data_IF_218229471482
#
_entry.id   IF_218229471482
#
_cell.length_a   1.000
_cell.length_b   1.000
_cell.length_c   1.000
_cell.angle_alpha   90.00
_cell.angle_beta   90.00
_cell.angle_gamma   90.00
#
_symmetry.space_group_name_H-M   'P 1'
#
loop_
_entity.id
_entity.type
_entity.pdbx_description
1 polymer ?
#
# COMPACT_ATOMS: atom_id res chain seq x y z
N UNK A 1 16.12 -33.12 -44.46
CA UNK A 1 16.97 -32.24 -44.86
C UNK A 1 17.76 -31.34 -43.79
N UNK A 2 19.17 -31.58 -43.30
CA UNK A 2 19.66 -30.36 -42.64
C UNK A 2 20.44 -29.15 -43.32
N UNK A 3 19.77 -28.00 -43.74
CA UNK A 3 20.62 -27.04 -44.27
C UNK A 3 21.37 -25.95 -43.31
N UNK A 4 22.67 -25.25 -42.97
CA UNK A 4 23.18 -24.46 -43.17
C UNK A 4 23.88 -22.97 -44.17
N UNK A 5 23.48 -22.01 -43.38
CA UNK A 5 24.37 -20.32 -43.84
C UNK A 5 24.88 -19.94 -42.98
N UNK A 6 25.55 -19.54 -43.52
CA UNK A 6 26.20 -18.37 -42.30
C UNK A 6 26.06 -17.30 -42.53
N UNK A 7 25.72 -16.84 -43.47
CA UNK A 7 25.02 -14.97 -43.93
C UNK A 7 24.07 -15.19 -44.85
N UNK A 8 22.97 -14.56 -44.69
CA UNK A 8 21.71 -14.66 -45.50
C UNK A 8 20.88 -12.79 -45.57
N UNK A 9 21.00 -12.85 -46.84
CA UNK A 9 20.21 -11.55 -47.00
C UNK A 9 19.04 -11.72 -47.95
N UNK A 10 18.48 -12.92 -48.19
CA UNK A 10 17.42 -13.60 -48.70
C UNK A 10 16.42 -14.08 -48.05
N UNK A 11 15.69 -15.07 -48.52
CA UNK A 11 14.37 -15.66 -48.28
C UNK A 11 14.84 -17.65 -47.83
N UNK A 12 15.01 -18.45 -46.97
CA UNK A 12 15.00 -19.40 -46.33
C UNK A 12 13.71 -20.31 -46.52
N UNK A 13 13.40 -21.30 -47.08
CA UNK A 13 12.27 -22.14 -46.69
C UNK A 13 12.29 -23.67 -45.91
N UNK A 14 11.93 -23.99 -44.75
CA UNK A 14 12.17 -24.93 -44.50
C UNK A 14 10.83 -25.77 -44.21
N UNK A 15 11.00 -27.17 -44.88
CA UNK A 15 9.66 -27.90 -45.16
C UNK A 15 10.39 -29.34 -44.56
N UNK A 16 9.62 -29.26 -43.12
CA UNK A 16 10.16 -30.78 -42.58
C UNK A 16 11.49 -30.90 -42.75
N UNK A 17 12.23 -30.35 -41.91
CA UNK A 17 13.44 -30.57 -41.55
C UNK A 17 14.17 -29.35 -40.46
N UNK A 18 15.32 -29.38 -40.45
CA UNK A 18 16.37 -28.29 -39.72
C UNK A 18 17.06 -27.07 -40.78
N UNK A 19 16.54 -25.76 -40.43
CA UNK A 19 17.68 -24.95 -41.25
C UNK A 19 18.06 -24.44 -40.00
N UNK A 20 19.03 -23.65 -40.46
CA UNK A 20 20.13 -22.71 -39.44
C UNK A 20 20.86 -21.90 -40.35
N UNK A 21 20.84 -20.51 -40.17
CA UNK A 21 21.36 -19.34 -40.10
C UNK A 21 22.14 -18.43 -39.27
N UNK A 22 23.18 -18.45 -39.67
CA UNK A 22 24.39 -18.03 -38.77
C UNK A 22 23.53 -16.15 -38.45
N UNK A 23 23.63 -15.27 -39.54
CA UNK A 23 23.03 -14.32 -39.63
C UNK A 23 22.58 -13.62 -40.67
N UNK A 24 21.18 -13.04 -40.66
CA UNK A 24 20.07 -12.84 -40.97
C UNK A 24 20.16 -10.82 -41.28
N UNK A 25 20.51 -10.47 -42.30
CA UNK A 25 20.37 -8.89 -42.30
C UNK A 25 19.41 -8.65 -43.62
N UNK A 26 19.04 -7.18 -43.80
CA UNK A 26 18.64 -6.58 -44.61
C UNK A 26 17.26 -6.99 -44.56
N UNK A 27 16.44 -7.65 -46.12
CA UNK A 27 15.30 -8.12 -46.01
C UNK A 27 14.98 -9.86 -45.75
N UNK A 28 16.01 -10.39 -44.56
CA UNK A 28 16.16 -11.75 -45.07
C UNK A 28 15.14 -12.48 -44.19
N UNK A 29 14.44 -13.53 -44.52
CA UNK A 29 12.90 -14.15 -43.94
C UNK A 29 13.35 -15.49 -44.03
N UNK A 30 13.41 -15.77 -42.77
CA UNK A 30 12.95 -17.92 -42.81
C UNK A 30 12.12 -17.99 -42.43
N UNK A 31 11.21 -19.10 -43.45
CA UNK A 31 9.83 -19.26 -43.55
C UNK A 31 10.08 -21.30 -43.20
N UNK A 32 8.91 -21.55 -41.71
CA UNK A 32 9.06 -22.53 -41.64
C UNK A 32 7.77 -23.29 -41.67
N UNK A 33 7.74 -24.70 -42.37
CA UNK A 33 6.01 -25.22 -42.91
C UNK A 33 6.46 -26.59 -42.62
N UNK A 34 5.17 -27.91 -42.44
CA UNK A 34 5.54 -28.99 -42.59
C UNK A 34 6.42 -29.53 -41.03
N UNK A 35 6.10 -28.94 -39.73
CA UNK A 35 6.98 -29.96 -39.23
C UNK A 35 8.20 -28.94 -38.75
N UNK A 36 9.10 -28.60 -39.73
CA UNK A 36 10.12 -28.23 -39.81
C UNK A 36 11.06 -27.35 -38.15
N UNK A 37 12.04 -27.45 -38.30
CA UNK A 37 12.60 -26.68 -37.12
C UNK A 37 13.52 -25.53 -38.17
N UNK A 38 12.98 -24.36 -37.00
CA UNK A 38 14.42 -23.09 -38.11
C UNK A 38 15.02 -22.53 -36.66
N UNK A 39 16.72 -22.05 -37.02
CA UNK A 39 17.38 -21.38 -36.31
C UNK A 39 17.74 -20.70 -36.64
N UNK A 40 17.91 -19.39 -35.89
CA UNK A 40 18.80 -17.83 -36.47
C UNK A 40 19.91 -17.97 -34.96
N UNK A 41 20.87 -17.55 -35.48
CA UNK A 41 21.89 -17.02 -34.33
C UNK A 41 21.76 -15.59 -34.49
N UNK A 42 21.71 -14.97 -35.18
CA UNK A 42 21.31 -13.34 -34.95
C UNK A 42 20.25 -12.82 -35.98
N UNK A 43 19.58 -12.53 -35.70
CA UNK A 43 18.31 -11.44 -36.46
C UNK A 43 18.59 -10.24 -36.54
N UNK A 44 19.18 -9.27 -37.38
CA UNK A 44 19.27 -8.12 -37.35
C UNK A 44 18.07 -7.03 -38.32
N UNK A 45 17.54 -7.97 -38.97
CA UNK A 45 15.80 -7.57 -39.43
C UNK A 45 15.21 -7.82 -40.18
N UNK A 46 14.21 -8.07 -40.46
CA UNK A 46 12.41 -8.80 -40.95
C UNK A 46 12.49 -9.66 -39.99
N UNK A 47 12.27 -11.14 -40.38
CA UNK A 47 11.17 -12.07 -39.69
C UNK A 47 11.70 -13.37 -40.18
N UNK A 48 11.58 -14.04 -38.93
CA UNK A 48 10.97 -15.63 -38.91
C UNK A 48 9.75 -15.94 -38.63
N UNK A 49 9.31 -16.60 -39.97
CA UNK A 49 7.47 -17.34 -39.70
C UNK A 49 7.96 -18.39 -39.10
N UNK A 50 7.18 -18.74 -38.19
CA UNK A 50 6.75 -20.12 -37.64
C UNK A 50 5.26 -20.67 -37.46
N UNK A 51 5.20 -21.24 -38.75
CA UNK A 51 3.97 -21.94 -38.79
C UNK A 51 3.59 -23.33 -37.60
N UNK A 52 1.98 -23.29 -38.27
CA UNK A 52 2.05 -24.47 -37.56
C UNK A 52 2.41 -25.92 -37.22
N UNK A 53 2.50 -26.34 -36.13
CA UNK A 53 3.30 -27.30 -35.64
C UNK A 53 4.98 -27.43 -35.92
N UNK A 54 5.31 -26.16 -36.00
CA UNK A 54 6.69 -25.50 -35.83
C UNK A 54 7.29 -25.33 -35.10
N UNK A 55 8.67 -25.23 -35.39
CA UNK A 55 9.49 -24.59 -33.99
C UNK A 55 10.40 -23.82 -34.64
N UNK A 56 10.49 -22.28 -33.71
CA UNK A 56 11.52 -21.45 -34.15
C UNK A 56 12.65 -21.13 -33.26
N UNK A 57 13.59 -20.98 -32.92
CA UNK A 57 14.73 -20.30 -32.39
C UNK A 57 15.50 -19.12 -33.11
N UNK A 58 15.65 -18.33 -31.84
CA UNK A 58 16.78 -16.92 -32.65
C UNK A 58 17.46 -16.95 -31.33
N UNK A 59 19.01 -16.75 -31.17
CA UNK A 59 19.66 -16.31 -30.08
C UNK A 59 19.73 -15.05 -30.05
N UNK A 60 19.73 -14.07 -30.69
CA UNK A 60 20.04 -12.59 -30.75
C UNK A 60 19.04 -12.18 -31.80
N UNK A 61 18.07 -11.53 -31.03
CA UNK A 61 17.03 -10.64 -31.94
C UNK A 61 17.30 -9.19 -31.40
N UNK A 62 18.29 -8.33 -32.30
CA UNK A 62 18.53 -6.57 -32.30
C UNK A 62 17.94 -6.04 -33.97
N UNK A 63 17.24 -5.10 -33.08
CA UNK A 63 17.24 -4.37 -34.39
C UNK A 63 15.71 -4.53 -34.59
N UNK A 64 14.82 -4.12 -35.83
CA UNK A 64 13.33 -4.27 -36.31
C UNK A 64 12.89 -5.52 -36.22
N UNK A 65 13.77 -6.86 -36.25
CA UNK A 65 13.36 -8.05 -36.40
C UNK A 65 12.01 -8.75 -35.67
N UNK A 66 11.69 -9.46 -36.27
CA UNK A 66 10.15 -9.98 -36.32
C UNK A 66 9.67 -11.63 -36.05
N UNK A 67 10.08 -12.17 -34.68
CA UNK A 67 9.48 -13.57 -34.62
C UNK A 67 7.92 -13.73 -34.98
N UNK A 68 6.99 -14.25 -35.77
CA UNK A 68 5.65 -14.58 -35.63
C UNK A 68 5.51 -16.16 -35.77
N UNK A 69 5.14 -16.29 -34.70
CA UNK A 69 4.58 -17.66 -33.97
C UNK A 69 2.89 -17.98 -34.07
N UNK A 70 2.54 -18.83 -35.49
CA UNK A 70 1.25 -19.33 -35.19
C UNK A 70 0.49 -20.15 -34.66
N UNK A 71 -0.57 -20.67 -34.52
CA UNK A 71 -1.25 -21.59 -33.85
C UNK A 71 -0.72 -22.26 -33.96
N UNK A 72 -0.50 -23.32 -33.09
CA UNK A 72 -0.13 -24.44 -32.31
C UNK A 72 1.54 -24.73 -33.04
N UNK A 73 2.54 -23.38 -33.27
CA UNK A 73 3.90 -23.53 -33.35
C UNK A 73 4.44 -22.93 -31.79
N UNK A 74 5.50 -23.13 -32.19
CA UNK A 74 6.62 -22.41 -30.51
C UNK A 74 7.66 -22.11 -31.17
N UNK A 75 7.95 -21.05 -30.65
CA UNK A 75 8.94 -19.82 -31.03
C UNK A 75 9.83 -19.86 -29.71
N UNK A 76 10.80 -19.43 -29.69
CA UNK A 76 11.50 -19.39 -28.85
C UNK A 76 12.76 -17.95 -29.16
N UNK A 77 13.01 -17.20 -28.34
CA UNK A 77 13.93 -15.70 -28.74
C UNK A 77 14.94 -15.67 -27.13
N UNK A 78 16.01 -16.36 -27.69
CA UNK A 78 17.08 -16.52 -25.97
C UNK A 78 17.44 -14.94 -25.49
N UNK A 79 17.28 -14.20 -26.38
CA UNK A 79 17.55 -12.61 -26.13
C UNK A 79 17.70 -11.70 -27.40
N UNK A 80 16.59 -10.60 -26.85
CA UNK A 80 15.90 -9.81 -28.00
C UNK A 80 16.17 -8.39 -26.32
N UNK A 81 16.88 -7.75 -27.88
CA UNK A 81 17.53 -6.73 -27.59
C UNK A 81 16.66 -5.42 -28.41
N UNK A 82 15.89 -5.76 -29.21
CA UNK A 82 15.08 -5.04 -30.24
C UNK A 82 14.31 -6.00 -31.01
N UNK A 83 13.05 -5.26 -31.20
CA UNK A 83 11.88 -6.11 -32.06
C UNK A 83 11.17 -6.64 -31.61
N UNK A 84 10.80 -7.73 -32.18
CA UNK A 84 9.04 -8.22 -31.31
C UNK A 84 8.95 -10.15 -31.78
N UNK A 85 8.89 -10.18 -30.64
CA UNK A 85 7.93 -11.38 -30.59
C UNK A 85 6.44 -11.56 -30.69
N UNK A 86 5.66 -12.03 -31.98
CA UNK A 86 4.61 -11.68 -31.61
C UNK A 86 3.58 -13.37 -31.77
N UNK A 87 2.90 -13.57 -31.10
CA UNK A 87 2.25 -14.61 -30.55
C UNK A 87 0.84 -14.72 -31.38
N UNK A 88 0.32 -15.53 -32.16
CA UNK A 88 -1.07 -15.68 -32.59
C UNK A 88 -1.51 -16.62 -32.18
N UNK A 89 -2.93 -17.00 -32.33
CA UNK A 89 -3.82 -17.61 -32.19
C UNK A 89 -3.14 -19.00 -31.65
N UNK A 90 -3.02 -19.30 -29.94
CA UNK A 90 -2.61 -20.65 -29.73
C UNK A 90 -1.35 -20.99 -29.79
N UNK A 91 -0.94 -20.08 -30.70
CA UNK A 91 0.92 -20.18 -30.65
C UNK A 91 1.69 -20.30 -28.96
N UNK A 92 2.58 -20.43 -29.06
CA UNK A 92 3.42 -20.77 -27.44
C UNK A 92 4.43 -19.91 -28.11
N UNK A 93 5.12 -18.65 -27.11
CA UNK A 93 6.37 -17.97 -27.74
C UNK A 93 7.03 -17.90 -26.21
N UNK A 94 8.48 -17.59 -26.13
CA UNK A 94 9.40 -17.75 -25.12
C UNK A 94 10.75 -17.15 -24.94
N UNK A 95 10.52 -15.96 -24.19
CA UNK A 95 11.43 -14.94 -24.67
C UNK A 95 12.44 -15.12 -23.13
N UNK A 96 13.76 -15.62 -23.16
CA UNK A 96 15.19 -16.04 -21.76
C UNK A 96 15.02 -14.51 -21.27
N UNK A 97 15.81 -13.40 -22.14
CA UNK A 97 15.88 -12.34 -21.73
C UNK A 97 15.68 -11.40 -22.50
N UNK A 98 14.28 -10.74 -22.21
CA UNK A 98 14.07 -9.21 -23.16
C UNK A 98 14.67 -7.97 -22.21
N UNK A 99 15.72 -7.07 -22.98
CA UNK A 99 16.74 -6.52 -22.38
C UNK A 99 16.29 -4.84 -24.09
N UNK A 100 15.20 -4.68 -23.56
CA UNK A 100 15.40 -3.66 -24.73
C UNK A 100 15.14 -2.55 -24.53
N UNK A 101 15.98 -1.99 -24.22
CA UNK A 101 16.47 -0.61 -24.08
C UNK A 101 15.75 0.61 -25.31
N UNK A 102 16.02 0.48 -26.25
CA UNK A 102 15.21 1.45 -27.39
C UNK A 102 13.99 1.84 -27.20
N UNK A 103 13.12 1.00 -26.46
CA UNK A 103 11.99 1.05 -26.54
C UNK A 103 10.85 0.60 -27.14
N UNK A 104 11.15 -0.01 -28.32
CA UNK A 104 10.50 -0.27 -29.47
C UNK A 104 10.07 -1.46 -29.47
N UNK A 105 9.03 -2.60 -29.12
CA UNK A 105 9.27 -4.24 -29.02
C UNK A 105 9.18 -4.61 -27.96
N UNK A 106 8.66 -6.29 -28.12
CA UNK A 106 8.95 -7.13 -27.12
C UNK A 106 7.96 -8.15 -27.23
N UNK A 107 7.41 -8.84 -26.21
CA UNK A 107 6.30 -10.18 -26.49
C UNK A 107 4.50 -9.24 -26.57
N UNK A 108 4.01 -9.90 -27.85
CA UNK A 108 2.74 -9.73 -28.00
C UNK A 108 2.31 -10.58 -28.11
N UNK A 109 1.42 -11.03 -27.11
CA UNK A 109 0.43 -12.99 -26.96
C UNK A 109 -0.92 -12.28 -26.80
N UNK A 110 -1.58 -13.11 -28.31
CA UNK A 110 -2.99 -12.69 -28.58
C UNK A 110 -3.93 -13.75 -28.65
N UNK A 111 -5.09 -13.80 -29.04
CA UNK A 111 -5.75 -14.63 -28.42
C UNK A 111 -5.40 -16.04 -28.09
N UNK A 112 -5.60 -16.79 -26.79
CA UNK A 112 -5.47 -18.16 -26.79
C UNK A 112 -3.86 -18.97 -27.16
N UNK A 113 -3.30 -17.40 -27.27
CA UNK A 113 -1.28 -17.91 -27.21
C UNK A 113 -1.20 -17.73 -25.68
N UNK A 114 0.04 -18.45 -25.77
CA UNK A 114 0.95 -18.35 -24.32
C UNK A 114 2.12 -17.80 -24.82
N UNK A 115 2.77 -16.73 -23.54
CA UNK A 115 3.69 -15.86 -24.09
C UNK A 115 4.68 -16.27 -22.58
N UNK A 116 5.77 -16.35 -22.66
CA UNK A 116 6.30 -16.27 -21.44
C UNK A 116 7.95 -15.69 -21.63
N UNK A 117 8.34 -14.39 -20.61
CA UNK A 117 9.40 -14.06 -20.58
C UNK A 117 10.24 -14.82 -18.98
N UNK A 118 11.27 -14.94 -19.46
CA UNK A 118 12.42 -15.69 -18.01
C UNK A 118 12.63 -14.23 -17.26
N UNK A 119 13.70 -13.65 -17.99
CA UNK A 119 13.91 -12.05 -17.20
C UNK A 119 13.65 -11.28 -17.91
N UNK A 120 13.18 -10.03 -17.56
CA UNK A 120 12.70 -8.53 -17.97
C UNK A 120 13.42 -7.56 -17.31
N UNK A 121 14.16 -7.58 -18.30
CA UNK A 121 15.36 -6.34 -17.43
C UNK A 121 14.77 -4.99 -18.37
N UNK A 122 13.94 -4.86 -19.45
CA UNK A 122 13.39 -3.34 -20.08
C UNK A 122 12.29 -4.21 -21.49
N UNK A 123 11.91 -3.18 -21.49
CA UNK A 123 10.95 -3.58 -22.79
C UNK A 123 9.38 -3.58 -22.01
N UNK A 124 8.53 -4.05 -23.34
CA UNK A 124 7.30 -4.31 -22.68
C UNK A 124 6.55 -6.04 -23.59
N UNK A 125 5.80 -6.71 -22.55
CA UNK A 125 4.91 -7.72 -22.73
C UNK A 125 3.24 -6.86 -22.89
N UNK A 126 3.10 -7.06 -24.45
CA UNK A 126 1.68 -6.94 -24.49
C UNK A 126 0.61 -8.13 -24.34
N UNK A 127 -0.18 -8.55 -23.82
CA UNK A 127 -1.39 -9.21 -23.21
C UNK A 127 -2.51 -9.21 -24.00
N UNK A 128 -3.40 -9.65 -24.88
CA UNK A 128 -4.72 -9.19 -25.20
C UNK A 128 -5.72 -10.05 -25.13
N UNK A 129 -7.05 -9.89 -25.79
CA UNK A 129 -7.89 -11.03 -25.30
C UNK A 129 -7.61 -12.32 -25.47
N UNK A 130 -8.20 -13.06 -24.42
CA UNK A 130 -7.52 -14.71 -24.42
C UNK A 130 -6.44 -14.95 -24.22
N UNK A 131 -5.40 -14.43 -24.18
CA UNK A 131 -4.05 -14.49 -23.92
C UNK A 131 -3.74 -14.57 -22.61
N UNK A 132 -2.36 -15.72 -22.96
CA UNK A 132 -2.32 -15.90 -21.40
C UNK A 132 -0.81 -15.29 -21.08
N UNK A 133 0.35 -14.75 -20.26
CA UNK A 133 1.47 -14.19 -20.16
C UNK A 133 2.45 -14.29 -18.97
N UNK A 134 3.18 -15.13 -19.09
CA UNK A 134 4.21 -14.74 -17.25
C UNK A 134 5.55 -14.30 -17.93
N UNK A 135 5.53 -13.48 -16.59
CA UNK A 135 7.34 -12.81 -16.71
C UNK A 135 7.76 -13.64 -15.04
N UNK A 136 8.63 -14.55 -15.47
CA UNK A 136 9.13 -14.96 -14.36
C UNK A 136 10.04 -13.89 -13.36
N UNK A 137 10.85 -13.54 -13.82
CA UNK A 137 11.76 -12.33 -13.05
C UNK A 137 11.49 -10.90 -13.66
N UNK A 138 10.63 -10.06 -13.28
CA UNK A 138 10.96 -8.38 -13.59
C UNK A 138 11.80 -7.26 -12.83
N UNK A 139 12.75 -6.74 -13.12
CA UNK A 139 13.88 -5.90 -13.30
C UNK A 139 13.51 -4.66 -13.79
N UNK A 140 12.57 -4.63 -14.75
CA UNK A 140 12.37 -3.47 -15.36
C UNK A 140 11.28 -3.36 -16.22
N UNK A 141 10.73 -2.73 -17.22
CA UNK A 141 9.73 -2.67 -18.25
C UNK A 141 8.47 -3.08 -17.74
N UNK A 142 7.52 -3.36 -18.74
CA UNK A 142 5.84 -3.12 -18.47
C UNK A 142 5.39 -4.35 -19.00
N UNK A 143 4.52 -4.84 -18.16
CA UNK A 143 3.46 -5.97 -18.74
C UNK A 143 2.41 -5.35 -18.65
N UNK A 144 1.72 -5.64 -20.10
CA UNK A 144 0.37 -4.52 -20.34
C UNK A 144 -1.02 -5.29 -20.49
N UNK A 145 -1.61 -5.87 -19.80
CA UNK A 145 -2.62 -6.79 -19.56
C UNK A 145 -3.96 -5.97 -19.92
N UNK A 146 -4.46 -6.33 -20.95
CA UNK A 146 -5.89 -5.83 -21.58
C UNK A 146 -6.64 -6.66 -21.93
N UNK A 147 -8.59 -6.28 -22.13
CA UNK A 147 -9.60 -7.00 -22.71
C UNK A 147 -9.56 -8.19 -22.13
N UNK A 148 -9.83 -8.84 -20.91
CA UNK A 148 -9.58 -10.38 -21.08
C UNK A 148 -8.98 -10.98 -21.12
N UNK A 149 -7.40 -9.95 -20.97
CA UNK A 149 -6.77 -11.60 -20.70
C UNK A 149 -5.75 -11.59 -19.48
N UNK A 150 -4.58 -12.42 -19.51
CA UNK A 150 -4.13 -12.86 -18.33
C UNK A 150 -2.92 -12.73 -18.10
N UNK A 151 -2.14 -12.22 -17.21
CA UNK A 151 -0.89 -12.15 -16.79
C UNK A 151 -0.16 -12.08 -15.30
N UNK A 152 0.56 -12.77 -15.32
CA UNK A 152 1.63 -12.94 -14.14
C UNK A 152 2.46 -12.59 -14.60
N UNK A 153 3.41 -12.11 -13.03
CA UNK A 153 4.88 -11.94 -12.90
C UNK A 153 4.50 -12.96 -11.64
N UNK A 154 5.66 -13.54 -11.65
CA UNK A 154 6.22 -14.42 -10.59
C UNK A 154 7.05 -13.56 -9.25
N UNK A 155 7.94 -12.82 -9.63
CA UNK A 155 8.61 -11.99 -9.15
C UNK A 155 8.70 -10.68 -10.03
N UNK A 156 8.61 -9.21 -9.07
CA UNK A 156 8.32 -8.04 -9.58
C UNK A 156 9.52 -7.59 -8.37
N UNK A 157 10.96 -7.01 -9.28
CA UNK A 157 11.58 -6.30 -8.58
C UNK A 157 11.61 -4.95 -8.82
N UNK A 158 11.67 -4.64 -9.97
CA UNK A 158 11.51 -3.13 -10.40
C UNK A 158 10.19 -3.27 -11.74
N UNK A 159 10.30 -2.30 -12.41
CA UNK A 159 8.80 -2.15 -13.47
C UNK A 159 7.50 -1.96 -13.00
N UNK A 160 6.52 -2.22 -13.92
CA UNK A 160 5.04 -1.99 -14.10
C UNK A 160 4.40 -3.64 -14.90
N UNK A 161 3.13 -3.53 -13.78
CA UNK A 161 1.98 -4.33 -14.72
C UNK A 161 1.20 -3.43 -14.68
N UNK A 162 0.37 -2.97 -15.87
CA UNK A 162 0.01 -2.29 -16.13
C UNK A 162 -1.89 -3.23 -16.55
N UNK A 163 -2.87 -3.25 -15.96
CA UNK A 163 -3.77 -3.73 -16.22
C UNK A 163 -5.04 -3.21 -16.63
N UNK A 164 -5.82 -3.50 -17.30
CA UNK A 164 -7.04 -2.82 -17.84
C UNK A 164 -8.17 -2.82 -18.62
N UNK A 165 -9.39 -2.58 -19.32
CA UNK A 165 -10.02 -3.63 -19.77
C UNK A 165 -11.18 -4.86 -19.57
N UNK A 166 -10.65 -4.56 -17.67
CA UNK A 166 -11.39 -5.88 -17.88
C UNK A 166 -10.23 -7.35 -17.55
N UNK A 167 -8.84 -6.95 -18.10
CA UNK A 167 -7.90 -7.92 -17.54
C UNK A 167 -7.98 -8.55 -16.23
N UNK A 168 -7.28 -9.59 -16.17
CA UNK A 168 -6.31 -9.64 -15.08
C UNK A 168 -5.14 -10.44 -14.75
N UNK A 169 -4.94 -9.49 -13.78
CA UNK A 169 -3.16 -9.93 -13.10
C UNK A 169 -2.84 -10.03 -12.16
N UNK A 170 -1.51 -11.15 -11.90
CA UNK A 170 -0.95 -11.74 -10.80
C UNK A 170 0.14 -11.14 -10.66
N UNK A 171 0.61 -10.85 -9.51
CA UNK A 171 2.15 -10.58 -9.27
C UNK A 171 1.99 -11.90 -7.72
N UNK A 172 2.57 -13.19 -7.61
CA UNK A 172 3.08 -13.52 -6.59
C UNK A 172 3.78 -12.69 -5.57
N UNK A 173 5.15 -12.58 -6.24
CA UNK A 173 5.82 -11.56 -5.17
C UNK A 173 6.29 -10.29 -5.62
N UNK A 174 5.73 -8.98 -5.13
CA UNK A 174 6.20 -7.93 -5.32
C UNK A 174 7.24 -7.20 -4.12
N UNK A 175 8.32 -7.31 -4.75
CA UNK A 175 9.46 -6.63 -4.22
C UNK A 175 9.84 -5.21 -4.26
N UNK A 176 9.24 -4.00 -5.63
CA UNK A 176 9.36 -2.88 -5.47
C UNK A 176 8.41 -2.96 -6.87
N UNK A 177 8.64 -2.04 -7.71
CA UNK A 177 7.83 -1.82 -9.05
C UNK A 177 5.82 -1.34 -8.17
N UNK A 178 5.30 -1.23 -9.26
CA UNK A 178 4.32 -1.32 -9.23
C UNK A 178 2.95 -2.12 -10.31
N UNK A 179 1.44 -2.51 -9.77
CA UNK A 179 0.88 -2.87 -10.41
C UNK A 179 -0.29 -1.64 -10.09
N UNK A 180 -1.04 -1.67 -11.37
CA UNK A 180 -1.43 -0.41 -11.78
C UNK A 180 -2.91 -0.99 -12.24
N UNK A 181 -4.31 -1.28 -11.43
CA UNK A 181 -4.86 -1.24 -11.98
C UNK A 181 -6.56 -0.48 -12.06
N UNK A 182 -7.15 -0.82 -13.35
CA UNK A 182 -7.65 0.55 -14.05
C UNK A 182 -8.67 -0.07 -14.75
N UNK A 183 -9.97 1.00 -15.21
CA UNK A 183 -11.01 0.28 -16.39
C UNK A 183 -11.63 -1.39 -15.69
N UNK A 184 -11.93 -1.58 -14.92
CA UNK A 184 -12.87 -2.80 -14.41
C UNK A 184 -11.55 -4.06 -14.88
N UNK A 185 -10.37 -3.75 -14.75
CA UNK A 185 -9.32 -4.53 -14.14
C UNK A 185 -9.38 -5.17 -13.15
N UNK A 186 -9.22 -6.59 -13.04
CA UNK A 186 -8.29 -7.35 -11.85
C UNK A 186 -6.99 -7.52 -11.45
N UNK A 187 -6.47 -6.89 -9.94
CA UNK A 187 -5.51 -7.28 -9.95
C UNK A 187 -4.96 -7.85 -8.35
N UNK A 188 -4.00 -9.20 -8.50
CA UNK A 188 -3.93 -9.40 -7.11
C UNK A 188 -2.05 -9.81 -7.13
N UNK A 189 -1.80 -8.97 -5.62
CA UNK A 189 -0.60 -9.28 -5.87
C UNK A 189 -0.78 -10.43 -4.19
N UNK A 190 0.33 -11.43 -4.51
CA UNK A 190 -0.01 -12.56 -3.23
C UNK A 190 1.09 -12.02 -2.13
N UNK A 191 2.30 -11.54 -2.48
CA UNK A 191 3.40 -11.14 -1.36
C UNK A 191 3.68 -10.09 -1.88
N UNK A 192 3.08 -8.56 -0.44
CA UNK A 192 3.76 -7.55 -1.24
C UNK A 192 4.47 -6.83 0.03
N UNK A 193 6.01 -7.28 -0.73
CA UNK A 193 6.93 -6.97 0.60
C UNK A 193 7.86 -5.37 0.24
N UNK A 194 7.17 -4.30 -0.73
CA UNK A 194 7.45 -3.06 -1.17
C UNK A 194 7.05 -3.09 -2.58
N UNK A 195 6.99 -1.57 -3.33
CA UNK A 195 6.17 -0.81 -3.97
C UNK A 195 5.12 -0.67 -3.62
N UNK A 196 4.12 -0.67 -5.36
CA UNK A 196 2.87 0.05 -4.75
C UNK A 196 1.61 -0.74 -5.74
N UNK A 197 0.78 -1.33 -5.40
CA UNK A 197 -0.50 -1.43 -5.79
C UNK A 197 -1.40 0.03 -5.87
N UNK A 198 -1.84 0.28 -7.56
CA UNK A 198 -3.21 1.33 -7.46
C UNK A 198 -3.98 0.65 -8.32
N UNK A 199 -5.29 0.87 -7.00
CA UNK A 199 -6.47 0.63 -7.95
C UNK A 199 -7.34 1.67 -8.16
N UNK A 200 -7.71 2.28 -9.32
CA UNK A 200 -8.35 3.10 -9.65
C UNK A 200 -9.50 2.68 -10.64
N UNK A 201 -10.77 3.98 -11.56
CA UNK A 201 -11.35 3.50 -12.26
C UNK A 201 -12.14 2.48 -12.38
N UNK A 202 -12.45 1.77 -11.10
CA UNK A 202 -13.75 0.91 -11.33
C UNK A 202 -12.84 -0.58 -11.19
N UNK A 203 -11.35 -0.56 -11.31
CA UNK A 203 -10.54 -1.32 -10.88
C UNK A 203 -11.10 -2.37 -9.71
N UNK A 204 -10.70 -3.56 -9.58
CA UNK A 204 -10.40 -4.20 -8.74
C UNK A 204 -8.85 -4.56 -7.54
N UNK A 205 -8.57 -4.70 -6.97
CA UNK A 205 -7.36 -5.08 -6.41
C UNK A 205 -7.25 -5.83 -4.93
N UNK A 206 -6.61 -6.67 -5.19
CA UNK A 206 -6.35 -7.37 -3.71
C UNK A 206 -5.01 -8.13 -3.18
N UNK A 207 -4.41 -7.70 -1.94
CA UNK A 207 -3.58 -7.88 -1.68
C UNK A 207 -3.39 -9.62 -0.44
N UNK A 208 -2.74 -10.38 -0.81
CA UNK A 208 -3.44 -11.38 -0.09
C UNK A 208 -2.56 -11.23 1.39
N UNK A 209 -1.05 -11.12 1.51
CA UNK A 209 -0.37 -10.34 2.40
C UNK A 209 0.54 -9.10 1.98
N UNK A 210 0.39 -8.17 2.89
CA UNK A 210 1.22 -6.92 3.03
C UNK A 210 1.76 -7.12 4.20
N UNK A 211 3.36 -6.86 3.97
CA UNK A 211 4.61 -6.69 5.15
C UNK A 211 5.37 -5.64 4.59
N UNK A 212 4.82 -5.08 3.81
CA UNK A 212 5.61 -3.69 3.57
C UNK A 212 4.84 -3.29 2.51
N UNK A 213 5.56 -1.80 1.90
CA UNK A 213 5.00 -1.01 0.65
C UNK A 213 3.42 -0.19 0.93
N UNK A 214 2.59 -0.14 -0.40
CA UNK A 214 1.50 0.44 -0.41
C UNK A 214 0.09 0.30 -1.52
N UNK A 215 -1.05 -0.10 -0.82
CA UNK A 215 -2.40 0.08 -1.26
C UNK A 215 -2.86 1.29 -1.92
N UNK A 216 -2.55 1.63 -2.88
CA UNK A 216 -3.71 3.23 -3.23
C UNK A 216 -5.00 2.84 -3.73
N UNK A 217 -5.84 3.58 -3.16
CA UNK A 217 -7.13 2.90 -3.69
C UNK A 217 -8.05 4.38 -3.98
N UNK A 218 -8.72 4.90 -4.88
CA UNK A 218 -8.96 6.06 -5.16
C UNK A 218 -10.06 5.64 -6.60
N UNK A 219 -10.66 6.62 -7.07
CA UNK A 219 -11.35 7.05 -8.48
C UNK A 219 -12.36 5.92 -8.61
N UNK A 220 -13.38 5.13 -7.42
CA UNK A 220 -14.13 4.38 -7.55
C UNK A 220 -13.25 2.61 -8.12
N UNK A 221 -12.23 2.86 -7.42
CA UNK A 221 -11.52 1.74 -7.38
C UNK A 221 -11.81 0.79 -5.93
N UNK A 222 -11.77 -0.34 -5.66
CA UNK A 222 -12.23 -1.18 -4.90
C UNK A 222 -10.87 -2.22 -4.36
N UNK A 223 -10.23 -1.89 -3.03
CA UNK A 223 -9.13 -2.58 -2.83
C UNK A 223 -9.21 -3.35 -1.64
N UNK A 224 -8.78 -4.89 -1.66
CA UNK A 224 -8.74 -5.69 -0.18
C UNK A 224 -7.84 -5.68 0.18
N UNK A 225 -7.06 -6.18 1.84
CA UNK A 225 -5.69 -6.59 2.09
C UNK A 225 -6.34 -7.65 3.04
N UNK A 226 -6.01 -8.78 2.77
CA UNK A 226 -6.43 -9.72 3.67
C UNK A 226 -5.44 -10.07 4.99
N UNK A 227 -4.08 -9.61 4.70
CA UNK A 227 -2.96 -9.27 6.09
C UNK A 227 -2.65 -8.40 5.59
N UNK A 228 -2.95 -7.05 6.09
CA UNK A 228 -1.98 -6.19 6.69
C UNK A 228 -0.94 -6.16 7.81
N UNK A 229 0.42 -6.42 7.49
CA UNK A 229 1.11 -6.80 8.50
C UNK A 229 1.82 -6.09 8.76
N UNK A 230 2.42 -4.94 7.68
CA UNK A 230 3.29 -4.04 7.55
C UNK A 230 2.39 -2.78 6.34
N UNK A 231 3.25 -2.61 6.08
CA UNK A 231 2.63 -0.89 4.79
C UNK A 231 1.84 -0.57 5.19
N UNK A 232 1.13 0.19 4.04
CA UNK A 232 -0.10 1.17 4.63
C UNK A 232 -1.08 0.98 3.43
N UNK A 233 -1.95 0.71 3.43
CA UNK A 233 -3.34 1.01 2.77
C UNK A 233 -3.94 2.80 2.79
N UNK A 234 -4.03 3.29 1.40
CA UNK A 234 -4.64 4.60 1.14
C UNK A 234 -5.75 4.45 0.50
N UNK A 235 -6.88 5.04 1.16
CA UNK A 235 -8.19 4.97 0.71
C UNK A 235 -8.41 6.41 0.22
N UNK A 236 -8.96 6.98 -0.74
CA UNK A 236 -9.15 8.61 -1.04
C UNK A 236 -10.25 8.50 -2.05
N UNK A 237 -10.29 9.65 -1.93
CA UNK A 237 -11.84 10.39 -3.23
C UNK A 237 -12.17 9.05 -4.28
N UNK A 238 -13.30 8.51 -3.99
CA UNK A 238 -13.92 7.84 -4.43
C UNK A 238 -13.75 6.36 -4.49
N UNK A 239 -12.04 6.14 -3.57
CA UNK A 239 -12.00 4.52 -3.39
C UNK A 239 -12.82 3.93 -2.38
N UNK A 240 -12.81 2.49 -2.38
CA UNK A 240 -13.58 2.14 -1.45
C UNK A 240 -12.23 0.76 -0.73
N UNK A 241 -12.04 0.67 0.56
CA UNK A 241 -11.35 -0.58 0.99
C UNK A 241 -12.68 -1.59 1.54
N UNK A 242 -12.35 -2.73 1.00
CA UNK A 242 -13.23 -3.96 1.32
C UNK A 242 -12.42 -4.75 2.42
N UNK A 243 -13.28 -5.51 2.89
CA UNK A 243 -12.85 -7.12 3.76
C UNK A 243 -11.28 -6.69 4.07
N UNK A 244 -10.57 -5.71 4.59
CA UNK A 244 -9.33 -5.68 5.16
C UNK A 244 -9.14 -5.82 6.80
N UNK A 245 -7.87 -6.89 6.59
CA UNK A 245 -7.44 -7.51 7.95
C UNK A 245 -6.24 -6.78 8.81
N UNK A 246 -6.31 -5.91 9.23
CA UNK A 246 -5.50 -4.91 10.01
C UNK A 246 -4.76 -5.23 11.06
N UNK A 247 -3.30 -5.76 10.57
CA UNK A 247 -2.73 -6.89 11.84
C UNK A 247 -1.76 -5.26 12.49
N UNK A 248 -1.31 -6.04 13.80
CA UNK A 248 0.04 -5.02 14.01
C UNK A 248 1.05 -4.78 12.88
N UNK A 249 1.11 -3.77 12.81
CA UNK A 249 2.66 -2.85 11.62
C UNK A 249 1.69 -2.40 10.55
N UNK A 250 0.62 -2.62 10.16
CA UNK A 250 -0.02 -2.03 9.40
C UNK A 250 -1.23 -0.73 9.53
N UNK A 251 -0.67 -0.26 8.66
CA UNK A 251 -1.44 1.40 8.70
C UNK A 251 -2.74 1.23 7.59
N UNK A 252 -3.73 1.57 7.62
CA UNK A 252 -4.62 1.97 7.13
C UNK A 252 -4.86 3.67 7.18
N UNK A 253 -5.29 4.47 5.97
CA UNK A 253 -4.98 5.74 6.28
C UNK A 253 -6.55 6.36 5.13
N UNK A 254 -7.14 6.73 5.91
CA UNK A 254 -8.26 6.91 5.27
C UNK A 254 -8.53 8.72 4.79
N UNK A 255 -8.54 9.09 3.59
CA UNK A 255 -8.68 10.43 3.25
C UNK A 255 -10.22 11.19 2.64
N UNK A 256 -10.54 12.01 2.68
CA UNK A 256 -11.37 12.50 2.15
C UNK A 256 -12.10 12.29 0.86
N UNK A 257 -13.29 11.98 1.17
CA UNK A 257 -13.93 11.37 0.01
C UNK A 257 -13.47 9.47 -0.14
N UNK A 258 -13.33 8.96 0.64
CA UNK A 258 -12.34 7.45 0.54
C UNK A 258 -13.79 7.33 1.58
N UNK A 259 -13.86 5.37 1.67
CA UNK A 259 -14.88 4.90 2.03
C UNK A 259 -14.16 3.33 2.31
N UNK A 260 -14.75 2.90 3.63
CA UNK A 260 -14.09 1.64 3.98
C UNK A 260 -15.39 0.69 4.50
N UNK A 261 -15.15 -0.52 3.70
CA UNK A 261 -16.21 -1.19 4.51
C UNK A 261 -15.82 -2.74 4.77
N UNK A 262 -15.94 -2.82 6.18
CA UNK A 262 -15.40 -4.10 6.93
C UNK A 262 -14.01 -3.84 6.80
N UNK A 263 -13.97 -3.76 8.12
CA UNK A 263 -12.47 -3.55 8.42
C UNK A 263 -12.23 -4.50 10.04
N UNK A 264 -10.96 -5.60 9.76
CA UNK A 264 -11.46 -6.62 10.85
C UNK A 264 -9.57 -6.23 11.49
N UNK A 265 -10.10 -5.59 12.71
CA UNK A 265 -8.98 -5.04 13.70
C UNK A 265 -8.27 -5.95 14.37
N UNK A 266 -6.87 -6.40 14.31
CA UNK A 266 -6.42 -7.30 14.97
C UNK A 266 -4.66 -6.65 15.56
N UNK A 267 -4.87 -5.43 15.16
CA UNK A 267 -3.54 -4.66 15.78
C UNK A 267 -3.59 -3.23 14.83
N UNK A 268 -2.77 -2.82 14.44
CA UNK A 268 -2.44 -2.10 13.73
C UNK A 268 -2.80 -0.18 14.29
N UNK A 269 -2.62 0.35 13.13
CA UNK A 269 -3.32 1.94 13.25
C UNK A 269 -3.92 2.28 12.15
N UNK A 270 -5.19 2.92 12.52
CA UNK A 270 -5.82 3.66 11.33
C UNK A 270 -6.03 5.09 11.38
N UNK A 271 -5.63 5.49 10.26
CA UNK A 271 -5.90 7.19 10.47
C UNK A 271 -7.30 7.67 9.69
N UNK A 272 -7.51 8.62 10.23
CA UNK A 272 -8.64 9.01 9.90
C UNK A 272 -9.08 10.93 9.08
N UNK A 273 -8.66 10.68 8.30
CA UNK A 273 -8.62 12.47 7.64
C UNK A 273 -9.71 13.08 6.81
N UNK A 274 -10.05 14.28 7.46
CA UNK A 274 -11.35 15.29 6.98
C UNK A 274 -12.51 14.46 7.03
N UNK A 275 -12.99 13.49 7.24
CA UNK A 275 -14.27 12.81 7.53
C UNK A 275 -14.95 12.87 8.78
N UNK A 276 -16.33 13.82 8.36
CA UNK A 276 -17.13 14.32 9.28
C UNK A 276 -18.54 13.16 9.80
N UNK A 277 -18.48 11.75 9.08
CA UNK A 277 -19.59 10.64 8.94
C UNK A 277 -19.22 9.78 8.73
N UNK A 278 -19.68 8.35 9.07
CA UNK A 278 -19.43 7.13 9.04
C UNK A 278 -18.74 6.27 10.16
N UNK A 279 -18.17 6.46 10.94
CA UNK A 279 -17.13 6.13 11.62
C UNK A 279 -17.64 6.46 12.86
N UNK A 280 -18.86 6.18 13.20
CA UNK A 280 -19.23 6.61 14.78
C UNK A 280 -19.77 5.22 15.59
N UNK A 281 -19.81 5.17 16.42
CA UNK A 281 -20.15 4.06 17.13
C UNK A 281 -19.05 2.69 17.39
N UNK A 282 -17.86 3.40 16.99
CA UNK A 282 -16.54 2.00 17.13
C UNK A 282 -16.07 1.19 17.84
N UNK A 283 -15.82 -0.15 18.35
CA UNK A 283 -15.34 0.00 19.32
C UNK A 283 -13.61 -0.74 19.09
N UNK A 284 -12.66 -0.01 20.01
CA UNK A 284 -11.21 -0.11 20.11
C UNK A 284 -11.03 -1.28 21.13
N UNK A 285 -10.17 -1.77 21.15
CA UNK A 285 -9.47 -2.84 22.22
C UNK A 285 -10.16 -3.77 22.82
N UNK A 286 -11.36 -4.02 22.04
CA UNK A 286 -11.64 -5.77 21.97
C UNK A 286 -11.16 -6.64 22.31
N UNK A 287 -10.71 -7.63 23.25
CA UNK A 287 -10.12 -8.87 23.60
C UNK A 287 -8.55 -8.72 23.73
N UNK A 288 -8.03 -7.70 23.99
CA UNK A 288 -6.74 -7.69 24.00
C UNK A 288 -5.77 -7.37 23.00
N UNK A 289 -6.58 -6.63 21.83
CA UNK A 289 -6.04 -6.17 20.57
C UNK A 289 -5.51 -4.98 20.52
N UNK A 290 -4.59 -4.51 20.84
CA UNK A 290 -3.83 -3.34 20.44
C UNK A 290 -4.13 -2.58 19.00
N UNK A 291 -5.18 -1.36 19.27
CA UNK A 291 -5.69 -1.03 17.75
C UNK A 291 -5.47 0.57 18.35
N UNK A 292 -4.75 1.45 17.56
CA UNK A 292 -4.60 2.42 17.17
C UNK A 292 -5.44 3.20 16.31
N UNK A 293 -6.41 4.21 16.52
CA UNK A 293 -6.97 5.13 15.75
C UNK A 293 -6.84 7.04 15.62
N UNK A 294 -6.39 7.45 15.30
CA UNK A 294 -5.69 8.80 14.94
C UNK A 294 -6.99 9.39 14.04
N UNK A 295 -7.05 10.59 14.74
CA UNK A 295 -8.21 11.45 13.91
C UNK A 295 -7.81 12.98 13.78
N UNK A 296 -7.69 13.55 12.66
CA UNK A 296 -6.58 14.48 12.43
C UNK A 296 -7.56 15.29 11.22
N UNK A 297 -6.89 16.46 11.21
CA UNK A 297 -7.30 17.53 10.21
C UNK A 297 -8.54 18.18 10.00
N UNK A 298 -9.57 18.02 10.85
CA UNK A 298 -10.81 18.27 10.71
C UNK A 298 -11.84 17.12 10.42
N UNK A 299 -11.30 15.82 10.64
CA UNK A 299 -12.37 14.77 10.62
C UNK A 299 -13.06 14.74 12.29
N UNK A 300 -14.07 13.55 12.25
CA UNK A 300 -15.32 13.96 13.47
C UNK A 300 -15.60 12.23 13.61
N UNK A 301 -15.17 11.88 14.84
CA UNK A 301 -16.21 10.52 15.43
C UNK A 301 -16.68 10.78 16.80
N UNK A 302 -17.80 10.11 16.61
CA UNK A 302 -18.90 10.02 17.80
C UNK A 302 -19.03 8.44 18.47
N UNK A 303 -19.26 8.18 19.12
CA UNK A 303 -19.83 7.34 19.81
C UNK A 303 -18.50 6.37 20.16
N UNK A 304 -17.61 6.72 20.53
CA UNK A 304 -16.46 5.32 20.62
C UNK A 304 -16.59 5.33 21.79
N UNK A 305 -15.97 3.78 21.62
CA UNK A 305 -15.49 3.00 22.90
C UNK A 305 -14.50 2.28 22.81
N UNK A 306 -13.44 2.87 23.92
CA UNK A 306 -11.75 2.61 24.23
C UNK A 306 -12.03 2.05 25.03
N UNK A 307 -11.93 0.23 25.03
CA UNK A 307 -11.28 -1.13 25.90
C UNK A 307 -9.91 -0.74 26.58
N UNK A 308 -9.33 -1.71 27.52
CA UNK A 308 -7.96 -1.95 27.23
C UNK A 308 -7.34 -2.81 26.23
N UNK A 309 -6.09 -2.08 25.93
CA UNK A 309 -5.38 -2.34 24.66
C UNK A 309 -6.07 -1.54 23.20
N UNK A 310 -7.34 -0.78 23.98
CA UNK A 310 -7.47 0.30 22.51
C UNK A 310 -6.89 1.71 23.03
N UNK A 311 -6.57 2.58 21.93
CA UNK A 311 -5.95 3.97 22.04
C UNK A 311 -6.66 4.59 20.93
N UNK A 312 -6.71 5.75 20.94
CA UNK A 312 -7.94 6.93 20.28
C UNK A 312 -6.56 8.02 20.49
N UNK A 313 -6.28 8.05 19.38
CA UNK A 313 -5.16 9.71 18.97
C UNK A 313 -6.11 10.97 18.17
N UNK A 314 -6.20 12.37 19.62
CA UNK A 314 -6.71 13.20 18.80
C UNK A 314 -5.62 14.35 18.57
N UNK A 315 -5.50 14.50 17.21
CA UNK A 315 -4.41 15.03 16.49
C UNK A 315 -5.18 16.79 16.38
N UNK A 316 -4.19 17.68 16.07
CA UNK A 316 -4.81 19.17 15.82
C UNK A 316 -5.80 19.17 14.59
N UNK A 317 -6.79 19.40 14.99
CA UNK A 317 -8.17 19.92 14.11
C UNK A 317 -9.31 18.75 14.18
N UNK A 318 -8.43 17.30 14.53
CA UNK A 318 -9.79 16.27 14.89
C UNK A 318 -10.65 16.28 16.15
N UNK A 319 -11.83 15.68 15.76
CA UNK A 319 -12.65 15.45 17.16
C UNK A 319 -13.36 14.40 17.28
N UNK A 320 -13.20 14.73 18.79
CA UNK A 320 -13.90 13.14 19.08
C UNK A 320 -15.10 13.27 20.26
N UNK A 321 -16.57 13.09 19.84
CA UNK A 321 -17.97 13.41 20.51
C UNK A 321 -18.28 12.13 20.95
N UNK A 322 -18.54 12.30 22.52
CA UNK A 322 -19.57 11.15 23.35
C UNK A 322 -19.00 9.64 23.46
N UNK A 323 -17.29 10.04 23.49
CA UNK A 323 -16.38 8.96 23.54
C UNK A 323 -16.63 8.09 25.37
N UNK A 324 -16.35 6.59 24.70
CA UNK A 324 -16.32 6.01 26.32
C UNK A 324 -15.24 5.60 26.36
N UNK A 325 -14.59 5.89 27.42
CA UNK A 325 -13.13 5.57 28.16
C UNK A 325 -13.25 4.54 28.97
N UNK A 326 -13.11 3.07 28.58
CA UNK A 326 -13.36 1.85 29.61
C UNK A 326 -11.91 0.88 29.78
N UNK A 327 -11.12 1.73 30.13
CA UNK A 327 -9.54 1.23 30.88
C UNK A 327 -8.57 1.16 29.28
N UNK A 328 -8.69 2.23 28.10
CA UNK A 328 -8.17 2.02 26.76
C UNK A 328 -7.07 3.52 27.22
N UNK A 329 -6.84 3.78 26.31
CA UNK A 329 -5.69 5.45 26.23
C UNK A 329 -6.41 6.11 25.38
N UNK A 330 -6.22 7.30 25.99
CA UNK A 330 -6.91 8.36 25.06
C UNK A 330 -5.85 9.34 24.38
N UNK A 331 -5.15 9.46 23.64
CA UNK A 331 -3.74 11.17 23.62
C UNK A 331 -4.33 11.92 22.62
N UNK A 332 -4.45 13.23 23.56
CA UNK A 332 -4.87 14.88 22.70
C UNK A 332 -3.44 15.66 22.50
N UNK A 333 -3.60 15.92 20.99
CA UNK A 333 -2.77 16.93 20.78
C UNK A 333 -3.53 18.52 21.35
N UNK A 334 -2.50 19.57 21.12
CA UNK A 334 -2.90 20.92 21.20
C UNK A 334 -4.11 20.88 19.71
N UNK A 335 -5.10 21.54 19.74
CA UNK A 335 -5.77 21.74 19.22
C UNK A 335 -7.14 20.49 18.43
N UNK A 336 -6.52 19.56 19.25
CA UNK A 336 -7.96 18.60 19.01
C UNK A 336 -8.97 18.76 20.08
N UNK A 337 -10.19 18.70 19.99
CA UNK A 337 -11.26 18.74 20.49
C UNK A 337 -12.51 17.69 20.82
N UNK A 338 -12.18 17.35 22.08
CA UNK A 338 -13.22 16.35 22.87
C UNK A 338 -14.56 17.16 23.45
N UNK A 339 -15.57 16.31 23.42
CA UNK A 339 -17.37 16.71 23.67
C UNK A 339 -17.66 16.01 23.85
N UNK A 340 -18.87 15.81 25.24
CA UNK A 340 -19.05 14.69 25.41
C UNK A 340 -18.29 13.20 26.37
N UNK A 341 -17.48 13.14 26.95
CA UNK A 341 -16.91 12.09 27.53
C UNK A 341 -16.92 11.11 28.80
N UNK A 342 -17.50 9.79 28.57
CA UNK A 342 -17.20 8.99 29.90
C UNK A 342 -15.97 8.22 30.28
N UNK A 343 -15.32 8.62 31.40
CA UNK A 343 -14.39 7.58 31.78
C UNK A 343 -14.88 6.48 32.70
N UNK A 344 -14.83 5.47 32.29
CA UNK A 344 -15.01 4.41 33.75
C UNK A 344 -13.72 3.46 33.78
N UNK A 345 -12.43 4.43 34.28
CA UNK A 345 -11.23 3.73 34.07
C UNK A 345 -9.91 4.35 32.96
N UNK A 346 -9.01 4.11 32.48
CA UNK A 346 -8.46 4.15 31.73
C UNK A 346 -7.28 5.73 31.90
N UNK A 347 -6.97 6.03 31.03
CA UNK A 347 -5.88 7.46 31.09
C UNK A 347 -6.17 8.26 29.78
N UNK A 348 -6.29 9.54 30.15
CA UNK A 348 -6.29 10.54 28.99
C UNK A 348 -5.10 10.85 29.23
N UNK A 349 -4.06 11.09 28.19
CA UNK A 349 -2.96 11.93 27.87
C UNK A 349 -3.10 13.09 27.10
N UNK A 350 -2.63 14.27 27.93
CA UNK A 350 -2.58 15.49 27.16
C UNK A 350 -0.94 15.76 26.46
N UNK A 351 -0.97 15.69 25.62
CA UNK A 351 0.97 15.98 25.60
C UNK A 351 1.09 17.13 24.54
N UNK A 352 2.09 17.51 24.62
CA UNK A 352 2.40 19.42 24.08
C UNK A 352 3.67 19.70 24.30
N UNK A 353 4.78 19.19 23.48
CA UNK A 353 6.26 19.33 24.06
C UNK A 353 6.15 20.92 24.32
N UNK A 354 5.32 21.90 23.73
CA UNK A 354 5.94 23.36 24.10
C UNK A 354 4.44 24.14 24.49
N UNK A 355 3.75 23.02 25.49
CA UNK A 355 3.01 23.67 26.29
C UNK A 355 1.48 23.68 25.49
N UNK A 356 0.33 23.92 25.99
CA UNK A 356 -0.60 23.43 24.98
C UNK A 356 -1.82 23.83 25.64
N UNK A 357 -2.50 24.46 25.49
CA UNK A 357 -4.57 24.20 25.52
C UNK A 357 -5.34 23.07 24.89
N UNK A 358 -5.84 22.46 26.20
CA UNK A 358 -6.82 21.37 26.17
C UNK A 358 -8.48 21.83 26.59
N UNK A 359 -9.30 21.73 25.93
CA UNK A 359 -10.71 21.62 25.74
C UNK A 359 -11.49 20.51 26.31
N UNK A 360 -12.25 20.28 26.84
CA UNK A 360 -13.10 18.97 26.86
C UNK A 360 -14.67 19.92 27.15
N UNK A 361 -15.55 20.11 25.97
CA UNK A 361 -16.33 20.51 26.12
C UNK A 361 -17.81 19.46 26.59
N UNK A 362 -18.84 20.21 27.34
CA UNK A 362 -20.02 19.30 27.42
C UNK A 362 -19.43 19.05 29.40
N UNK A 363 -20.29 17.67 29.24
CA UNK A 363 -19.42 16.71 30.22
C UNK A 363 -18.45 15.73 30.28
N UNK A 364 -17.43 16.15 31.26
CA UNK A 364 -16.71 14.77 31.56
C UNK A 364 -17.69 14.16 32.38
N UNK A 365 -17.93 13.17 32.47
CA UNK A 365 -18.00 12.25 33.38
C UNK A 365 -16.91 11.14 33.82
N UNK A 366 -16.03 11.37 34.91
CA UNK A 366 -14.80 10.52 34.96
C UNK A 366 -14.78 9.90 36.65
N UNK A 367 -15.01 8.78 36.64
CA UNK A 367 -14.49 7.02 37.21
C UNK A 367 -13.53 6.68 37.54
N UNK A 368 -12.60 6.89 38.80
CA UNK A 368 -11.59 5.84 38.69
C UNK A 368 -10.39 5.98 37.07
N UNK A 369 -10.85 7.03 36.74
CA UNK A 369 -9.55 7.58 35.78
C UNK A 369 -8.51 8.17 35.73
N UNK A 370 -7.23 8.15 34.63
CA UNK A 370 -6.20 8.96 34.93
C UNK A 370 -6.49 9.85 34.21
N UNK A 371 -6.10 11.34 34.11
CA UNK A 371 -5.98 12.46 33.29
C UNK A 371 -4.56 13.10 33.62
N UNK A 372 -3.17 12.60 32.69
CA UNK A 372 -2.19 12.75 32.53
C UNK A 372 -1.58 14.22 31.90
N UNK A 373 -1.67 14.98 32.06
CA UNK A 373 -0.89 16.47 31.85
C UNK A 373 0.70 16.00 31.59
N UNK A 374 1.53 14.94 32.10
CA UNK A 374 2.90 15.36 32.35
C UNK A 374 3.61 14.80 30.96
N UNK A 375 4.61 15.60 30.80
CA UNK A 375 5.68 15.07 29.45
C UNK A 375 6.34 14.42 29.84
N UNK A 376 6.29 13.68 29.07
CA UNK A 376 6.83 12.02 28.60
C UNK A 376 8.27 12.68 27.90
N UNK A 377 8.36 13.60 27.82
CA UNK A 377 10.03 14.08 27.04
C UNK A 377 10.70 14.90 27.79
N UNK A 378 11.87 15.18 28.56
CA UNK A 378 12.41 16.23 28.84
C UNK A 378 12.54 17.26 27.46
N UNK A 379 12.04 17.90 27.77
CA UNK A 379 12.15 19.60 26.86
C UNK A 379 12.82 19.56 25.94
N UNK A 380 12.62 20.07 25.17
CA UNK A 380 13.62 21.03 23.47
C UNK A 380 14.11 22.17 24.62
N UNK A 381 15.31 22.61 24.64
CA UNK A 381 15.92 23.17 25.06
C UNK A 381 15.87 23.74 26.83
N UNK A 382 15.38 22.88 27.20
CA UNK A 382 15.78 23.06 28.47
C UNK A 382 14.75 23.59 29.41
N UNK A 383 13.52 24.42 29.09
CA UNK A 383 12.36 24.84 29.47
C UNK A 383 11.75 23.97 29.68
N UNK A 384 10.55 23.37 31.06
CA UNK A 384 9.74 23.20 30.81
C UNK A 384 8.48 23.65 30.74
N UNK A 385 7.38 23.14 29.36
CA UNK A 385 6.45 23.72 29.09
C UNK A 385 5.19 23.16 29.88
N UNK A 386 4.22 24.21 30.34
CA UNK A 386 2.79 23.59 31.19
C UNK A 386 1.77 23.87 30.25
N UNK A 387 1.05 23.20 30.40
CA UNK A 387 -0.46 22.90 29.91
C UNK A 387 -1.40 23.14 30.57
N UNK A 388 -2.60 23.79 29.72
CA UNK A 388 -3.72 24.66 30.44
C UNK A 388 -4.62 23.29 30.15
N UNK A 389 -5.49 22.49 31.07
CA UNK A 389 -7.38 21.74 30.79
C UNK A 389 -8.08 22.80 31.24
N UNK A 390 -8.92 22.92 30.42
CA UNK A 390 -10.63 23.46 30.61
C UNK A 390 -11.45 22.24 30.54
N UNK A 391 -12.30 22.17 31.59
CA UNK A 391 -13.10 21.32 31.22
C UNK A 391 -14.32 21.93 31.78
N UNK A 392 -15.74 21.84 31.10
CA UNK A 392 -16.97 22.95 30.88
C UNK A 392 -17.69 22.08 32.57
N UNK A 393 -18.25 20.85 32.33
CA UNK A 393 -18.30 20.53 33.78
C UNK A 393 -17.84 19.14 34.23
N UNK A 394 -17.85 18.95 35.15
CA UNK A 394 -17.13 17.24 35.77
C UNK A 394 -17.92 16.80 36.73
N UNK A 395 -18.05 15.57 36.49
CA UNK A 395 -19.06 14.78 37.22
C UNK A 395 -17.88 13.54 37.57
N UNK A 396 -18.71 12.69 38.51
CA UNK A 396 -17.96 11.40 38.54
C UNK A 396 -17.36 11.87 39.93
N UNK A 397 -15.99 10.35 40.17
CA UNK A 397 -15.71 10.11 41.03
C UNK A 397 -14.19 9.25 41.36
N UNK A 398 -13.33 9.60 41.83
CA UNK A 398 -11.88 8.83 42.18
C UNK A 398 -10.77 9.04 40.90
N UNK A 399 -11.05 10.02 40.33
CA UNK A 399 -10.35 10.58 39.12
C UNK A 399 -8.78 11.15 39.61
N UNK A 400 -7.94 10.52 38.91
CA UNK A 400 -6.89 11.09 39.45
C UNK A 400 -6.04 12.21 38.32
N UNK A 401 -5.87 13.53 38.39
CA UNK A 401 -4.70 14.62 37.80
C UNK A 401 -3.52 14.40 37.84
N UNK A 402 -2.76 14.20 37.44
CA UNK A 402 -1.55 14.30 37.39
C UNK A 402 -0.79 15.30 36.40
N UNK A 403 -0.10 16.51 37.26
CA UNK A 403 0.16 17.35 37.09
C UNK A 403 1.90 17.74 36.56
N UNK A 404 2.50 18.14 36.39
CA UNK A 404 4.13 19.31 35.93
C UNK A 404 4.00 20.69 36.40
N UNK A 405 4.89 20.80 37.45
CA UNK A 405 4.84 21.74 38.54
C UNK A 405 6.13 22.07 38.89
N UNK A 406 6.39 23.23 38.88
CA UNK A 406 7.94 24.04 39.17
C UNK A 406 7.36 24.35 40.34
N UNK A 407 7.61 24.07 41.26
CA UNK A 407 7.43 24.16 43.00
C UNK A 407 8.41 25.39 43.43
N UNK A 408 9.05 25.61 42.80
CA UNK A 408 10.22 27.23 43.08
C UNK A 408 9.46 28.53 42.15
N UNK A 409 8.33 28.39 41.89
CA UNK A 409 7.85 29.35 40.80
C UNK A 409 6.36 29.39 41.15
N UNK A 410 5.49 30.29 41.52
CA UNK A 410 3.85 30.45 41.29
C UNK A 410 2.87 30.34 39.81
N UNK A 411 4.52 30.51 39.00
CA UNK A 411 3.76 30.64 37.22
C UNK A 411 3.98 29.86 36.32
N UNK A 412 4.73 28.78 36.75
CA UNK A 412 5.49 27.59 36.25
C UNK A 412 4.65 26.05 36.56
N UNK A 413 3.39 26.08 36.17
CA UNK A 413 2.83 24.74 36.59
C UNK A 413 1.25 24.66 35.55
N UNK A 414 1.13 23.43 35.26
CA UNK A 414 -0.10 22.76 34.40
C UNK A 414 -1.18 23.64 35.39
N UNK A 415 -2.17 23.67 34.49
CA UNK A 415 -3.18 24.40 34.93
C UNK A 415 -4.69 23.12 34.64
N UNK A 416 -5.76 22.75 35.43
CA UNK A 416 -7.11 22.86 35.02
C UNK A 416 -7.97 23.66 35.85
N UNK A 417 -8.71 23.97 35.09
CA UNK A 417 -9.82 25.03 34.96
C UNK A 417 -11.09 24.14 34.96
N UNK A 418 -12.11 24.01 35.84
CA UNK A 418 -13.05 23.74 35.82
C UNK A 418 -14.39 24.34 35.99
N UNK A 419 -15.30 24.78 34.98
CA UNK A 419 -16.27 25.72 34.84
C UNK A 419 -17.90 25.41 36.02
N UNK A 420 -17.64 23.68 35.88
CA UNK A 420 -18.70 23.32 37.07
C UNK A 420 -18.40 21.92 37.32
N UNK A 421 -18.43 21.75 38.59
CA UNK A 421 -18.74 20.51 38.93
C UNK A 421 -19.45 20.33 40.02
N UNK A 422 -19.86 18.87 39.87
CA UNK A 422 -21.05 18.36 40.75
C UNK A 422 -20.11 17.57 41.63
N UNK A 423 -20.87 17.23 42.28
CA UNK A 423 -20.62 16.20 44.23
C UNK A 423 -19.53 15.15 43.46
N UNK A 424 -18.23 15.23 43.79
CA UNK A 424 -17.56 14.38 43.88
C UNK A 424 -16.32 14.27 44.26
N UNK A 425 -15.38 13.29 44.53
CA UNK A 425 -13.87 13.62 45.12
C UNK A 425 -12.96 12.95 43.93
N UNK A 426 -12.31 14.03 43.27
CA UNK A 426 -10.66 14.12 42.44
C UNK A 426 -10.15 13.78 43.35
N UNK A 427 -8.56 13.84 42.85
CA UNK A 427 -7.30 13.50 43.17
C UNK A 427 -6.31 14.54 42.47
N UNK A 428 -5.49 14.92 43.20
CA UNK A 428 -3.91 15.51 42.51
C UNK A 428 -2.65 15.26 42.71
N UNK A 429 -2.31 14.47 41.93
CA UNK A 429 -0.89 14.06 42.04
C UNK A 429 0.05 15.21 41.16
N UNK A 430 1.36 15.53 41.98
CA UNK A 430 2.16 16.59 41.47
C UNK A 430 3.42 16.00 40.93
N UNK A 431 3.94 16.27 40.15
CA UNK A 431 5.28 15.85 39.87
C UNK A 431 6.17 17.29 39.44
N UNK A 432 6.87 16.95 40.70
CA UNK A 432 8.08 18.56 40.66
C UNK A 432 9.58 18.53 39.62
N UNK A 433 8.70 19.46 38.73
CA UNK A 433 9.85 20.03 38.05
C UNK A 433 11.07 20.88 38.55
N UNK A 434 10.72 21.15 40.11
CA UNK A 434 12.23 22.57 39.99
C UNK A 434 13.08 21.59 40.43
N UNK A 435 14.01 20.57 40.83
CA UNK A 435 14.72 20.05 41.08
C UNK A 435 15.60 19.69 39.35
N UNK A 436 15.18 19.68 38.19
CA UNK A 436 15.07 19.76 36.41
C UNK A 436 16.17 21.45 36.66
N UNK A 437 15.90 21.75 37.37
CA UNK A 437 16.09 23.60 37.14
C UNK A 437 17.31 23.79 37.99
N UNK A 438 17.59 23.41 38.78
CA UNK A 438 18.71 23.53 40.11
C UNK A 438 18.42 24.50 40.70
N UNK A 439 17.17 24.74 40.99
CA UNK A 439 16.28 25.21 42.22
C UNK A 439 16.41 25.12 43.27
N UNK A 440 16.56 25.35 43.94
CA UNK A 440 16.47 25.04 45.72
C UNK A 440 15.00 25.55 46.27
N UNK A 441 13.74 24.57 46.63
CA UNK A 441 12.89 24.97 47.30
C UNK A 441 12.75 25.20 48.61
N UNK A 442 13.19 26.30 48.77
CA UNK A 442 12.90 27.16 50.02
C UNK A 442 12.07 27.91 50.61
N UNK A 443 10.97 27.41 51.53
CA UNK A 443 10.03 28.30 51.39
C UNK A 443 8.66 26.88 52.02
N UNK A 444 7.52 27.48 53.04
CA UNK A 444 6.05 26.64 52.98
C UNK A 444 5.68 26.74 51.61
N UNK A 445 5.25 26.06 50.93
CA UNK A 445 4.25 26.33 49.78
C UNK A 445 2.70 26.11 50.28
N UNK A 446 1.38 26.71 50.40
CA UNK A 446 0.51 26.39 50.75
C UNK A 446 -0.16 25.94 49.67
#
# INVERSE_FOLDING_TARGET
GTGKVETMDGLQYISGGVGSVGTMNGNAGQFIYSGGTGMINELNSYQQYVNEGCTGIINIMNTTGTQWISANAVGTVVTLKSGTQLIDDGGTGTIITLDNHDGAGGQIVYSNAIGTIVTMLDGEQYVFKGGSATVVDMSGGTQIVRVSGNGMIETLNDGEQNIMGGGTGLVSTMNSGSQVISSSGTGTVDTLNGGTQTVAGGGNGTVSTMLGGTQVVSSSGKGTVNALNGGTQIVSVGGTSLDTVLNSGGTVYLGSGGNISNITYSGGMQIIDNITSGYDNMTLGSGGTNVTMGIISGAQMSGTIINSGGEQLILNGGTALDTELNGGIMQMSSGGIVSGMTMTGGSMVLENIDGGSFNINGTLTANNAVIDMTDSSVTRAGTPAYESLTIDTLSGSGTTFILDTDLAGEANSDKVTITHADVGTHYVQIKDLSKLNNIEVTGEHK
#
